data_IF_715820475034
#
_entry.id   IF_715820475034
#
_cell.length_a   1.000
_cell.length_b   1.000
_cell.length_c   1.000
_cell.angle_alpha   90.00
_cell.angle_beta   90.00
_cell.angle_gamma   90.00
#
_symmetry.space_group_name_H-M   'P 1'
#
loop_
_entity.id
_entity.type
_entity.pdbx_description
1 polymer ?
#
# COMPACT_ATOMS: atom_id res chain seq x y z
N UNK A 1 13.30 18.65 8.68
CA UNK A 1 13.33 18.92 7.30
C UNK A 1 14.35 20.18 7.48
N UNK A 2 14.95 20.41 6.80
CA UNK A 2 16.02 21.62 6.67
C UNK A 2 15.00 22.92 6.25
N UNK A 3 14.73 23.87 7.33
CA UNK A 3 14.00 24.76 7.05
C UNK A 3 14.03 26.06 6.11
N UNK A 4 15.40 25.92 5.86
CA UNK A 4 16.14 27.02 5.21
C UNK A 4 16.03 26.82 3.57
N UNK A 5 15.61 25.85 2.83
CA UNK A 5 15.42 25.45 1.83
C UNK A 5 14.07 25.64 1.31
N UNK A 6 13.94 26.78 0.15
CA UNK A 6 13.03 27.77 -0.87
C UNK A 6 12.35 26.28 -1.53
N UNK A 7 11.21 26.31 -2.06
CA UNK A 7 10.17 25.14 -2.96
C UNK A 7 11.41 25.39 -4.53
N UNK A 8 11.98 26.98 -4.13
CA UNK A 8 12.20 26.79 -5.94
C UNK A 8 13.74 26.47 -5.94
N UNK A 9 14.38 26.63 -4.69
CA UNK A 9 15.80 25.87 -4.57
C UNK A 9 16.05 24.55 -4.18
N UNK A 10 14.91 24.08 -4.00
CA UNK A 10 14.65 22.47 -3.85
C UNK A 10 14.32 21.58 -5.15
N UNK A 11 13.64 22.61 -5.65
CA UNK A 11 13.02 21.79 -6.56
C UNK A 11 14.34 22.00 -7.99
N UNK A 12 14.89 23.28 -7.74
CA UNK A 12 15.99 23.67 -8.70
C UNK A 12 17.26 22.27 -8.78
N UNK A 13 17.68 22.52 -7.07
CA UNK A 13 18.32 20.81 -6.92
C UNK A 13 18.13 19.68 -7.02
N UNK A 14 16.81 19.36 -7.38
CA UNK A 14 16.15 18.10 -7.73
C UNK A 14 16.52 18.24 -9.27
N UNK A 15 16.07 19.11 -9.91
CA UNK A 15 15.94 18.91 -11.34
C UNK A 15 17.87 19.05 -11.97
N UNK A 16 18.79 19.74 -11.03
CA UNK A 16 19.83 19.85 -11.35
C UNK A 16 20.51 18.56 -11.06
N UNK A 17 19.94 17.91 -10.54
CA UNK A 17 20.88 16.53 -10.41
C UNK A 17 20.27 15.50 -11.59
N UNK A 18 19.49 16.00 -11.80
CA UNK A 18 18.58 15.06 -13.10
C UNK A 18 19.68 15.60 -14.61
N UNK A 19 20.40 14.21 -15.13
CA UNK A 19 21.08 14.56 -15.74
C UNK A 19 21.03 14.72 -17.45
N UNK A 20 19.94 14.73 -17.15
CA UNK A 20 18.79 14.70 -18.41
C UNK A 20 17.45 15.40 -17.68
N UNK A 21 17.58 16.81 -17.84
CA UNK A 21 15.78 17.05 -17.03
C UNK A 21 14.88 17.00 -18.56
N UNK A 22 15.14 17.35 -19.87
CA UNK A 22 14.44 17.22 -21.21
C UNK A 22 13.47 15.78 -21.12
N UNK A 23 14.70 14.66 -21.04
CA UNK A 23 14.12 13.72 -20.68
C UNK A 23 13.76 13.14 -19.63
N UNK A 24 13.61 13.80 -18.86
CA UNK A 24 12.57 13.43 -17.42
C UNK A 24 11.02 14.53 -17.67
N UNK A 25 10.96 15.31 -17.87
CA UNK A 25 10.32 16.55 -18.19
C UNK A 25 9.40 15.55 -19.23
N UNK A 26 9.95 15.52 -20.25
CA UNK A 26 8.94 14.20 -21.91
C UNK A 26 8.94 13.06 -21.18
N UNK A 27 9.06 12.07 -20.37
CA UNK A 27 8.44 10.90 -19.66
C UNK A 27 7.31 11.12 -19.17
N UNK A 28 7.69 12.73 -17.65
CA UNK A 28 6.70 12.49 -17.21
C UNK A 28 5.09 13.18 -18.06
N UNK A 29 5.42 13.80 -19.09
CA UNK A 29 4.48 14.33 -19.90
C UNK A 29 3.45 13.37 -20.55
N UNK A 30 4.70 12.41 -21.50
CA UNK A 30 3.64 11.27 -21.64
C UNK A 30 2.77 10.29 -20.70
N UNK A 31 3.54 10.15 -19.74
CA UNK A 31 2.71 9.84 -18.64
C UNK A 31 1.32 10.08 -17.81
N UNK A 32 1.02 11.60 -18.02
CA UNK A 32 0.01 12.18 -17.54
C UNK A 32 -0.59 12.49 -19.01
N UNK A 33 -0.18 12.37 -19.75
CA UNK A 33 -1.45 12.21 -21.28
C UNK A 33 -1.89 10.61 -21.23
N UNK A 34 -0.99 10.00 -20.84
CA UNK A 34 -1.46 8.68 -20.78
C UNK A 34 -2.59 8.05 -19.80
N UNK A 35 -2.48 8.79 -18.64
CA UNK A 35 -3.64 8.58 -17.36
C UNK A 35 -4.99 9.61 -18.13
N UNK A 36 -4.78 10.72 -18.11
CA UNK A 36 -5.40 11.30 -18.95
C UNK A 36 -6.63 10.57 -19.97
N UNK A 37 -5.67 9.71 -20.73
CA UNK A 37 -6.50 9.01 -21.91
C UNK A 37 -7.33 7.54 -21.09
N UNK A 38 -7.25 7.36 -20.00
CA UNK A 38 -7.72 6.61 -19.93
C UNK A 38 -8.96 6.48 -19.22
N UNK A 39 -9.89 5.55 -19.34
CA UNK A 39 -11.08 5.54 -19.17
C UNK A 39 -11.28 5.52 -17.64
N UNK A 40 -11.58 6.34 -16.64
CA UNK A 40 -11.83 5.56 -14.86
C UNK A 40 -13.18 4.76 -14.70
N UNK A 41 -13.90 4.59 -15.58
CA UNK A 41 -15.14 3.18 -15.77
C UNK A 41 -14.10 2.44 -15.86
N UNK A 42 -13.05 2.00 -16.37
CA UNK A 42 -12.75 0.32 -16.35
C UNK A 42 -11.76 0.43 -15.05
N UNK A 43 -11.53 0.80 -14.37
CA UNK A 43 -10.50 0.61 -13.49
C UNK A 43 -10.72 1.18 -12.09
N UNK A 44 -11.56 2.38 -11.58
CA UNK A 44 -12.12 2.95 -10.43
C UNK A 44 -12.81 1.98 -9.84
N UNK A 45 -14.03 1.22 -10.80
CA UNK A 45 -14.97 0.13 -9.55
C UNK A 45 -14.26 -0.58 -9.18
N UNK A 46 -13.26 -1.15 -9.51
CA UNK A 46 -12.18 -2.23 -8.69
C UNK A 46 -11.83 -1.64 -7.31
N UNK A 47 -11.53 -0.30 -7.44
CA UNK A 47 -10.88 0.61 -6.10
C UNK A 47 -12.32 0.44 -5.06
N UNK A 48 -13.73 0.98 -5.91
CA UNK A 48 -14.73 1.27 -5.03
C UNK A 48 -15.34 -0.12 -4.54
N UNK A 49 -15.44 -1.18 -5.38
CA UNK A 49 -15.26 -2.80 -4.62
C UNK A 49 -14.23 -2.96 -3.65
N UNK A 50 -13.60 -2.57 -3.35
CA UNK A 50 -12.44 -2.62 -2.14
C UNK A 50 -12.65 -1.86 -0.92
N UNK A 51 -13.70 -1.17 -1.19
CA UNK A 51 -13.98 0.13 -0.38
C UNK A 51 -15.61 0.47 0.69
N UNK A 52 -15.66 0.62 1.70
CA UNK A 52 -17.30 0.68 2.47
C UNK A 52 -18.28 1.08 0.95
N UNK A 53 -19.29 0.38 1.09
CA UNK A 53 -20.48 0.43 0.14
C UNK A 53 -21.25 2.33 -0.04
N UNK A 54 -21.07 2.68 -0.55
CA UNK A 54 -21.24 3.99 -1.04
C UNK A 54 -20.29 5.18 -0.85
N UNK A 55 -19.35 4.38 -0.39
CA UNK A 55 -18.04 5.44 -0.90
C UNK A 55 -18.19 6.00 -2.26
N UNK A 56 -17.20 7.71 -1.80
CA UNK A 56 -17.58 8.26 -2.69
C UNK A 56 -16.00 9.22 -2.60
N UNK A 57 -15.66 9.35 -3.67
CA UNK A 57 -14.18 10.09 -3.43
C UNK A 57 -14.38 11.47 -3.89
N UNK A 58 -13.74 12.36 -3.28
CA UNK A 58 -13.41 13.77 -3.22
C UNK A 58 -11.82 14.43 -3.02
N UNK A 59 -11.11 13.06 -3.68
CA UNK A 59 -9.73 13.06 -3.78
C UNK A 59 -9.25 13.93 -5.22
N UNK A 60 -8.08 14.56 -4.11
CA UNK A 60 -6.99 15.12 -5.45
C UNK A 60 -5.50 14.62 -5.84
N UNK A 61 -5.80 14.20 -7.23
CA UNK A 61 -4.62 13.29 -7.80
C UNK A 61 -3.63 14.32 -7.94
N UNK A 62 -2.51 14.24 -7.31
CA UNK A 62 -1.31 15.48 -7.63
C UNK A 62 -0.56 14.53 -8.68
N UNK A 63 0.47 14.67 -9.67
CA UNK A 63 0.95 14.39 -10.37
C UNK A 63 2.51 15.10 -9.90
N UNK A 64 3.32 14.10 -9.64
CA UNK A 64 4.80 14.97 -9.03
C UNK A 64 5.96 14.39 -9.65
N UNK A 65 7.06 14.79 -9.40
CA UNK A 65 8.34 14.00 -10.42
C UNK A 65 9.37 13.98 -8.95
N UNK A 66 9.31 12.93 -8.55
CA UNK A 66 11.11 12.84 -7.83
C UNK A 66 10.66 12.10 -5.90
N UNK A 67 9.55 12.33 -5.94
CA UNK A 67 8.79 12.37 -4.41
C UNK A 67 8.26 10.48 -5.17
N UNK A 68 8.22 9.96 -3.86
CA UNK A 68 7.17 8.78 -4.08
C UNK A 68 5.56 8.88 -4.03
N UNK A 69 5.39 7.64 -4.85
CA UNK A 69 3.71 7.41 -4.66
C UNK A 69 3.24 7.59 -3.11
N UNK A 70 2.16 8.32 -2.48
CA UNK A 70 1.84 8.42 -1.57
C UNK A 70 0.08 9.14 -1.41
N UNK A 71 -0.44 8.52 -0.28
CA UNK A 71 -1.90 8.91 -0.12
C UNK A 71 -1.12 10.01 1.20
N UNK A 72 -2.07 11.09 1.18
CA UNK A 72 -2.58 11.81 2.45
C UNK A 72 -3.20 12.60 2.41
N UNK A 73 -4.04 11.74 4.03
CA UNK A 73 -5.48 12.33 4.28
C UNK A 73 -6.15 11.80 3.21
N UNK A 74 -7.29 12.34 2.54
CA UNK A 74 -7.93 12.17 1.21
C UNK A 74 -7.04 12.45 -0.14
N UNK A 75 -6.43 12.80 -0.47
CA UNK A 75 -5.24 13.52 -1.46
C UNK A 75 -4.30 12.43 -2.15
N UNK A 76 -3.89 12.02 -3.20
CA UNK A 76 -3.35 11.30 -3.28
C UNK A 76 -2.50 11.91 -4.17
N UNK A 77 -0.53 11.19 -4.49
CA UNK A 77 0.71 11.83 -4.90
C UNK A 77 1.16 10.66 -5.94
N UNK A 78 1.87 11.23 -6.87
CA UNK A 78 2.01 10.16 -7.79
C UNK A 78 2.99 10.29 -8.86
N UNK A 79 4.07 9.72 -8.08
CA UNK A 79 5.49 9.83 -8.98
C UNK A 79 5.27 9.48 -10.58
N UNK A 80 5.34 10.71 -11.76
CA UNK A 80 5.27 10.10 -13.14
C UNK A 80 6.43 9.65 -13.51
N UNK A 81 7.68 9.77 -12.75
CA UNK A 81 9.31 9.27 -13.16
C UNK A 81 9.23 8.24 -12.66
N UNK A 82 8.58 7.27 -12.01
CA UNK A 82 8.63 6.45 -11.21
C UNK A 82 9.35 5.11 -12.59
N UNK A 83 10.24 4.79 -12.87
CA UNK A 83 11.28 3.47 -13.58
C UNK A 83 9.93 2.33 -14.30
N UNK A 84 9.09 1.94 -13.44
CA UNK A 84 7.93 1.19 -13.68
C UNK A 84 7.07 1.37 -14.79
N UNK A 85 6.53 2.88 -14.77
CA UNK A 85 5.87 3.51 -15.82
C UNK A 85 6.72 3.55 -16.88
N UNK A 86 7.31 4.13 -17.30
CA UNK A 86 8.31 4.05 -18.52
C UNK A 86 8.31 2.81 -19.25
N UNK A 87 8.57 1.77 -18.18
CA UNK A 87 8.66 0.56 -18.60
C UNK A 87 7.50 -0.69 -19.34
N UNK A 88 6.64 0.10 -18.73
CA UNK A 88 4.97 -0.10 -18.94
C UNK A 88 3.98 0.77 -18.14
N UNK A 89 3.55 1.34 -19.24
CA UNK A 89 2.45 2.81 -18.56
C UNK A 89 1.74 2.43 -18.02
N UNK A 90 0.73 0.98 -17.78
CA UNK A 90 -0.30 0.51 -17.48
C UNK A 90 -0.01 0.25 -15.37
N UNK A 91 1.16 0.67 -15.29
CA UNK A 91 1.96 0.33 -13.70
C UNK A 91 1.44 1.57 -13.24
N UNK A 92 1.34 2.71 -14.30
CA UNK A 92 0.91 4.42 -13.59
C UNK A 92 -0.70 4.13 -12.98
N UNK A 93 -1.17 3.08 -13.89
CA UNK A 93 -3.45 2.79 -13.56
C UNK A 93 -3.16 2.01 -12.29
N UNK A 94 -2.28 1.13 -11.94
CA UNK A 94 -2.24 0.10 -11.33
C UNK A 94 -1.95 0.85 -9.53
N UNK A 95 -0.55 1.30 -9.41
CA UNK A 95 0.02 2.86 -8.58
C UNK A 95 -1.41 3.24 -8.32
N UNK A 96 -1.95 4.01 -9.08
CA UNK A 96 -3.24 5.18 -8.74
C UNK A 96 -4.33 4.33 -8.61
N UNK A 97 -4.79 3.06 -8.62
CA UNK A 97 -5.41 2.30 -7.90
C UNK A 97 -5.26 1.95 -6.35
N UNK A 98 -3.87 1.78 -6.16
CA UNK A 98 -3.40 1.17 -4.88
C UNK A 98 -3.32 2.89 -3.91
N UNK A 99 -2.93 3.84 -4.81
CA UNK A 99 -2.68 4.76 -4.05
C UNK A 99 -4.09 5.43 -3.33
N UNK A 100 -5.49 5.64 -4.12
CA UNK A 100 -6.88 5.56 -4.10
C UNK A 100 -7.44 4.66 -3.10
N UNK A 101 -7.29 3.46 -2.66
CA UNK A 101 -7.09 2.93 -1.95
C UNK A 101 -7.08 2.89 -0.80
N UNK A 102 -6.02 3.59 -0.33
CA UNK A 102 -5.57 4.15 0.39
C UNK A 102 -5.90 5.71 0.89
N UNK A 103 -6.31 6.69 0.34
CA UNK A 103 -6.92 7.63 0.46
C UNK A 103 -8.55 7.20 0.54
N UNK A 104 -9.27 6.59 0.26
CA UNK A 104 -10.56 5.86 0.72
C UNK A 104 -10.50 5.21 2.28
N UNK A 105 -9.39 4.48 2.24
CA UNK A 105 -9.04 3.42 4.02
C UNK A 105 -8.91 5.42 4.86
N UNK A 106 -8.68 5.67 4.61
CA UNK A 106 -7.92 6.78 5.43
C UNK A 106 -9.10 7.37 5.70
N UNK A 107 -10.29 7.88 5.02
CA UNK A 107 -11.38 8.27 4.81
C UNK A 107 -12.10 7.47 6.68
N UNK A 108 -11.87 6.53 6.88
CA UNK A 108 -12.76 5.63 8.21
C UNK A 108 -11.58 5.51 9.10
N UNK A 109 -10.34 5.25 8.66
CA UNK A 109 -9.12 5.25 9.75
C UNK A 109 -7.96 6.32 9.61
N UNK A 110 -7.48 6.40 10.71
CA UNK A 110 -6.44 7.43 11.08
C UNK A 110 -5.00 6.84 10.31
N UNK A 111 -4.74 7.09 9.91
CA UNK A 111 -3.07 6.49 9.53
C UNK A 111 -1.60 6.57 11.11
N UNK A 112 -2.04 5.72 11.82
CA UNK A 112 -0.78 5.38 13.22
C UNK A 112 0.25 6.19 12.94
N UNK A 113 0.45 6.85 14.73
CA UNK A 113 1.56 7.74 14.40
C UNK A 113 2.49 6.53 14.47
N UNK A 114 3.83 6.60 13.98
CA UNK A 114 5.06 5.61 13.85
C UNK A 114 6.37 5.67 14.92
N UNK A 115 6.07 7.38 15.43
CA UNK A 115 7.34 7.92 16.67
C UNK A 115 7.01 7.92 17.94
N UNK A 116 5.81 7.24 18.04
CA UNK A 116 5.45 7.41 19.66
C UNK A 116 4.57 5.96 20.40
N UNK A 117 5.02 4.81 19.60
CA UNK A 117 5.21 3.50 20.07
C UNK A 117 5.12 3.58 21.22
N UNK A 118 5.00 3.12 22.72
CA UNK A 118 5.69 2.96 24.50
C UNK A 118 5.61 1.49 24.28
N UNK A 119 4.92 1.03 23.89
CA UNK A 119 4.79 -0.76 24.29
C UNK A 119 5.03 -1.46 22.66
N UNK A 120 5.12 -2.66 23.45
CA UNK A 120 5.67 -3.43 22.04
C UNK A 120 3.99 -3.87 21.44
N UNK A 121 2.85 -3.58 22.23
CA UNK A 121 1.36 -3.74 22.06
C UNK A 121 0.98 -2.74 21.17
N UNK A 122 1.29 -1.28 21.18
CA UNK A 122 1.42 -0.34 20.18
C UNK A 122 2.02 -0.64 18.78
N UNK A 123 2.92 -1.19 19.37
CA UNK A 123 3.53 -1.40 17.81
C UNK A 123 3.13 -2.46 16.98
N UNK A 124 2.73 -3.35 17.59
CA UNK A 124 2.26 -4.51 17.20
C UNK A 124 0.62 -3.89 16.42
N UNK A 125 0.00 -3.04 17.00
CA UNK A 125 -0.96 -2.04 16.81
C UNK A 125 -0.96 -1.50 15.07
N UNK A 126 -0.01 -0.57 15.52
CA UNK A 126 1.11 -0.09 14.40
C UNK A 126 0.91 -0.85 13.06
N UNK A 127 1.68 -2.18 13.26
CA UNK A 127 1.89 -3.15 12.01
C UNK A 127 0.88 -3.65 11.53
N UNK A 128 -0.24 -4.13 12.69
CA UNK A 128 -1.24 -4.37 12.09
C UNK A 128 -2.20 -3.52 11.10
N UNK A 129 -2.52 -1.72 11.72
CA UNK A 129 -3.08 -1.07 10.53
C UNK A 129 -2.39 -0.96 9.31
N UNK A 130 -0.89 -0.91 9.42
CA UNK A 130 -0.19 -1.03 7.94
C UNK A 130 -0.50 -2.23 7.28
N UNK A 131 -0.56 -3.12 8.10
CA UNK A 131 -1.05 -4.71 6.64
C UNK A 131 -2.40 -4.49 6.44
N UNK A 132 -2.71 -3.74 6.87
CA UNK A 132 -4.16 -3.87 6.85
C UNK A 132 -4.18 -2.90 5.53
N UNK A 133 -3.94 -1.55 6.23
CA UNK A 133 -4.02 -0.79 4.77
C UNK A 133 -3.38 -1.02 3.50
N UNK A 134 -2.02 -1.56 3.48
CA UNK A 134 -0.97 -2.07 2.43
C UNK A 134 -1.87 -3.39 1.72
N UNK A 135 -2.45 -4.43 2.38
CA UNK A 135 -3.03 -5.20 1.84
C UNK A 135 -4.22 -4.93 1.24
N UNK A 136 -4.76 -4.36 0.98
CA UNK A 136 -5.95 -3.83 0.63
C UNK A 136 -5.86 -2.96 -0.44
N UNK A 137 -4.24 -1.96 -0.26
CA UNK A 137 -3.66 -1.01 -1.28
C UNK A 137 -3.78 -2.21 -2.66
N UNK A 138 -2.86 -3.27 -2.34
CA UNK A 138 -2.50 -4.58 -3.09
C UNK A 138 -3.39 -5.38 -3.66
N UNK A 139 -4.40 -5.21 -3.04
CA UNK A 139 -6.03 -6.39 -3.21
C UNK A 139 -6.50 -5.51 -4.57
N UNK A 140 -6.12 -4.17 -4.49
CA UNK A 140 -7.49 -3.27 -5.20
C UNK A 140 -7.02 -3.47 -7.12
N UNK A 141 -5.85 -3.40 -6.88
CA UNK A 141 -5.42 -3.35 -8.55
C UNK A 141 -4.88 -5.32 -9.11
N UNK A 142 -5.00 -5.99 -8.20
CA UNK A 142 -4.72 -7.09 -8.60
C UNK A 142 -5.62 -7.98 -9.19
N UNK A 143 -6.79 -7.53 -9.22
CA UNK A 143 -7.80 -8.62 -10.41
C UNK A 143 -7.53 -8.15 -11.63
N UNK A 144 -7.51 -6.55 -11.74
CA UNK A 144 -7.32 -6.17 -13.02
C UNK A 144 -5.81 -6.43 -13.86
N UNK A 145 -4.54 -6.68 -13.00
CA UNK A 145 -3.63 -7.02 -13.56
C UNK A 145 -3.43 -8.53 -13.85
N UNK A 146 -4.06 -9.16 -13.13
CA UNK A 146 -4.54 -10.65 -13.10
C UNK A 146 -5.11 -10.61 -14.86
N UNK A 147 -5.78 -10.39 -14.90
CA UNK A 147 -6.92 -10.34 -15.92
C UNK A 147 -6.31 -9.84 -17.56
N UNK A 148 -5.35 -8.79 -17.18
CA UNK A 148 -4.03 -8.26 -17.79
C UNK A 148 -2.73 -8.83 -18.20
N UNK A 149 -2.73 -9.94 -17.51
CA UNK A 149 -1.80 -10.77 -17.52
C UNK A 149 0.23 -9.89 -16.61
N UNK A 150 -0.65 -8.62 -16.05
CA UNK A 150 0.62 -8.02 -15.37
C UNK A 150 1.11 -8.21 -14.08
N UNK A 151 1.69 -9.16 -13.54
CA UNK A 151 2.13 -9.50 -12.41
C UNK A 151 3.87 -9.44 -12.57
N UNK A 152 4.29 -8.68 -13.20
CA UNK A 152 5.63 -8.26 -13.40
C UNK A 152 6.21 -7.41 -12.07
N UNK A 153 5.51 -6.55 -11.36
CA UNK A 153 5.91 -6.10 -9.86
C UNK A 153 6.34 -6.97 -8.76
N UNK A 154 7.33 -6.70 -8.28
CA UNK A 154 7.88 -7.69 -7.19
C UNK A 154 6.82 -8.11 -6.27
N UNK A 155 5.64 -7.62 -5.88
CA UNK A 155 4.80 -8.11 -4.97
C UNK A 155 3.51 -8.97 -5.68
N UNK A 156 3.26 -8.67 -6.77
CA UNK A 156 2.39 -9.44 -7.40
C UNK A 156 2.75 -10.58 -8.25
N UNK A 157 4.10 -10.73 -8.63
CA UNK A 157 5.30 -11.87 -9.00
C UNK A 157 4.92 -12.99 -7.28
N UNK A 158 5.12 -12.16 -6.23
CA UNK A 158 5.37 -13.17 -5.01
C UNK A 158 3.80 -13.56 -5.12
N UNK A 159 2.90 -12.92 -5.07
CA UNK A 159 1.15 -13.47 -4.94
C UNK A 159 1.02 -14.31 -5.86
N UNK A 160 1.49 -14.72 -7.40
CA UNK A 160 1.58 -15.42 -7.93
C UNK A 160 1.72 -16.72 -7.73
N UNK A 161 3.33 -16.32 -6.53
CA UNK A 161 3.67 -18.26 -6.76
C UNK A 161 3.43 -18.15 -4.81
N UNK A 162 2.93 -19.36 -4.64
CA UNK A 162 2.43 -20.12 -3.62
C UNK A 162 3.90 -20.28 -2.28
N UNK A 163 4.74 -20.48 -3.05
CA UNK A 163 6.20 -20.91 -2.55
C UNK A 163 6.43 -19.22 -1.67
N UNK A 164 6.80 -18.62 -2.75
CA UNK A 164 7.15 -17.12 -1.71
C UNK A 164 5.90 -16.14 -1.46
N UNK A 165 4.45 -16.32 -1.92
CA UNK A 165 3.72 -16.45 -0.92
C UNK A 165 3.90 -16.98 0.53
N UNK A 166 3.65 -18.29 0.87
CA UNK A 166 3.90 -18.38 1.93
C UNK A 166 4.75 -18.41 3.14
N UNK A 167 6.13 -18.73 2.10
CA UNK A 167 7.31 -18.03 2.98
C UNK A 167 7.22 -16.24 3.72
N UNK A 168 6.47 -15.64 3.11
CA UNK A 168 6.13 -14.39 3.64
C UNK A 168 5.01 -14.31 4.64
N UNK A 169 4.09 -14.81 3.68
CA UNK A 169 2.43 -14.89 4.93
C UNK A 169 3.34 -15.44 6.53
N UNK A 170 4.09 -16.65 6.35
CA UNK A 170 4.59 -17.53 7.98
C UNK A 170 6.01 -16.29 8.37
N UNK A 171 6.83 -15.93 7.76
CA UNK A 171 7.61 -15.05 7.95
C UNK A 171 6.88 -13.72 8.54
N UNK A 172 5.97 -13.32 8.55
CA UNK A 172 5.13 -11.92 8.84
C UNK A 172 4.17 -12.87 10.17
N UNK A 173 3.67 -13.49 10.15
CA UNK A 173 2.96 -13.86 11.79
C UNK A 173 4.05 -14.51 12.65
N UNK A 174 5.19 -14.85 12.19
CA UNK A 174 6.20 -15.26 13.31
C UNK A 174 6.50 -14.22 13.89
N UNK A 175 6.98 -12.97 13.23
CA UNK A 175 7.25 -11.54 13.64
C UNK A 175 6.56 -10.84 14.21
N UNK A 176 5.20 -10.96 14.18
CA UNK A 176 4.10 -9.80 15.15
C UNK A 176 3.89 -10.87 15.75
N UNK A 177 3.77 -12.39 16.09
CA UNK A 177 3.61 -12.90 17.17
C UNK A 177 4.35 -12.48 18.13
N UNK A 178 5.75 -12.17 17.46
CA UNK A 178 6.88 -11.84 18.98
C UNK A 178 6.65 -10.69 19.29
N UNK A 179 6.05 -9.40 18.47
CA UNK A 179 5.01 -8.50 19.21
C UNK A 179 4.31 -8.68 20.14
N UNK A 180 3.67 -9.81 19.96
CA UNK A 180 1.94 -9.74 20.69
C UNK A 180 2.22 -10.47 21.86
N UNK A 181 3.33 -11.21 21.88
CA UNK A 181 3.88 -12.23 23.30
C UNK A 181 4.13 -11.17 24.35
N UNK A 182 4.34 -10.17 24.27
CA UNK A 182 5.45 -9.41 25.47
C UNK A 182 4.63 -7.66 25.09
N UNK A 183 3.44 -8.04 25.23
CA UNK A 183 2.29 -6.62 24.84
C UNK A 183 3.18 -5.28 25.82
N UNK A 184 3.26 -5.87 26.95
CA UNK A 184 3.60 -4.40 28.17
C UNK A 184 5.08 -4.27 27.98
N UNK A 185 5.69 -5.27 27.09
CA UNK A 185 7.42 -4.44 26.80
C UNK A 185 7.73 -3.27 26.40
N UNK A 186 8.28 -2.19 27.42
CA UNK A 186 8.45 -0.83 26.51
C UNK A 186 9.56 -1.16 25.65
N UNK A 187 9.02 -0.08 24.25
CA UNK A 187 10.05 0.14 23.57
C UNK A 187 10.94 0.64 23.76
N UNK A 188 12.49 0.20 23.31
CA UNK A 188 13.28 0.47 22.57
C UNK A 188 13.76 1.43 21.19
N UNK A 189 14.97 2.45 20.99
CA UNK A 189 15.09 2.46 19.54
C UNK A 189 15.11 1.23 18.59
N UNK A 190 15.79 0.39 18.95
CA UNK A 190 16.14 -0.53 17.76
C UNK A 190 14.82 -1.53 17.64
N UNK A 191 13.85 -1.02 18.66
CA UNK A 191 12.57 -1.93 18.44
C UNK A 191 12.22 -1.42 17.34
N UNK A 192 11.96 -0.27 16.53
CA UNK A 192 11.66 0.44 15.47
C UNK A 192 12.19 0.08 13.94
N UNK A 193 13.01 -1.13 14.30
CA UNK A 193 13.35 -1.47 13.18
C UNK A 193 12.40 -2.34 12.37
N UNK A 194 11.38 -2.83 13.16
CA UNK A 194 10.09 -3.49 12.86
C UNK A 194 9.85 -3.15 11.35
N UNK A 195 9.58 -1.98 11.33
CA UNK A 195 8.87 -0.94 10.25
C UNK A 195 9.56 -1.56 8.95
N UNK A 196 11.04 -1.32 9.35
CA UNK A 196 12.09 -1.72 8.21
C UNK A 196 11.71 -3.26 7.95
N UNK A 197 11.36 -4.30 8.74
CA UNK A 197 11.44 -5.28 8.65
C UNK A 197 10.18 -5.82 7.93
N UNK A 198 9.14 -4.85 8.39
CA UNK A 198 7.40 -5.38 7.73
C UNK A 198 7.92 -4.65 6.04
N UNK A 199 7.98 -3.34 6.83
CA UNK A 199 7.80 -2.63 5.04
C UNK A 199 9.30 -2.79 3.67
N UNK A 200 10.34 -3.33 4.39
CA UNK A 200 11.48 -3.73 3.47
C UNK A 200 11.14 -4.35 2.34
N UNK A 201 12.06 -3.61 1.90
CA UNK A 201 12.39 -3.31 -0.10
C UNK A 201 12.32 -5.00 -0.76
N UNK A 202 13.16 -5.88 0.06
CA UNK A 202 12.94 -7.52 -0.29
C UNK A 202 12.04 -8.48 -0.25
N UNK A 203 11.28 -8.51 1.27
CA UNK A 203 10.40 -9.53 1.13
C UNK A 203 8.62 -9.00 1.55
N UNK A 204 8.94 -7.29 1.50
CA UNK A 204 7.31 -6.71 1.37
C UNK A 204 6.19 -7.20 2.36
N UNK A 205 6.51 -7.98 3.35
CA UNK A 205 5.88 -8.59 4.08
C UNK A 205 4.46 -8.28 4.30
N UNK A 206 4.00 -6.38 5.13
CA UNK A 206 3.09 -6.14 5.22
C UNK A 206 1.91 -6.50 4.05
N UNK A 207 2.25 -6.47 3.11
CA UNK A 207 1.97 -5.65 1.65
C UNK A 207 1.60 -7.42 1.18
N UNK A 208 2.18 -8.75 1.12
CA UNK A 208 1.90 -9.94 0.94
C UNK A 208 1.15 -10.09 2.08
N UNK A 209 1.04 -10.45 3.01
CA UNK A 209 0.31 -10.91 4.03
C UNK A 209 -1.41 -10.39 4.26
N UNK A 210 -0.85 -8.84 4.09
CA UNK A 210 -2.26 -8.27 3.75
C UNK A 210 -3.25 -8.77 3.28
N UNK A 211 -2.35 -8.88 1.59
CA UNK A 211 -3.27 -8.97 0.67
C UNK A 211 -3.84 -10.44 0.55
N UNK A 212 -3.24 -11.33 1.14
CA UNK A 212 -3.42 -12.29 1.23
C UNK A 212 -4.30 -12.67 2.89
N UNK A 213 -4.28 -12.19 3.79
CA UNK A 213 -5.78 -11.73 4.49
C UNK A 213 -6.76 -11.75 3.84
N UNK A 214 -6.29 -10.56 3.19
CA UNK A 214 -7.89 -9.83 2.30
C UNK A 214 -8.40 -10.89 1.39
N UNK A 215 -7.57 -11.59 0.66
CA UNK A 215 -8.13 -12.90 -0.39
C UNK A 215 -8.77 -13.75 0.46
N UNK A 216 -8.51 -14.26 1.44
CA UNK A 216 -8.85 -15.32 2.16
C UNK A 216 -10.11 -14.87 3.20
N UNK A 217 -10.67 -14.05 3.49
CA UNK A 217 -11.47 -13.09 4.22
C UNK A 217 -12.60 -12.96 2.84
N UNK A 218 -12.04 -12.19 2.02
CA UNK A 218 -12.87 -12.37 0.57
C UNK A 218 -13.77 -13.83 0.31
N UNK A 219 -12.82 -14.79 0.26
CA UNK A 219 -12.76 -16.34 -0.57
C UNK A 219 -14.27 -16.73 1.02
N UNK A 220 -13.50 -16.57 2.03
CA UNK A 220 -14.36 -17.31 3.15
C UNK A 220 -15.59 -16.42 3.56
N UNK A 221 -15.87 -14.82 3.49
CA UNK A 221 -17.03 -14.38 3.87
C UNK A 221 -17.22 -13.75 3.33
N UNK A 222 -17.14 -13.52 2.30
CA UNK A 222 -17.14 -12.35 0.90
C UNK A 222 -16.70 -11.24 0.96
N UNK A 223 -17.12 -10.60 -0.53
CA UNK A 223 -16.46 -8.96 -0.62
C UNK A 223 -16.97 -8.03 0.69
N UNK A 224 -18.69 -8.16 0.70
CA UNK A 224 -19.06 -6.87 1.55
C UNK A 224 -18.80 -7.18 3.01
N UNK A 225 -18.19 -8.68 3.53
CA UNK A 225 -17.54 -8.78 4.78
C UNK A 225 -16.33 -7.94 4.98
N UNK A 226 -15.05 -7.84 3.94
CA UNK A 226 -14.15 -7.54 3.46
C UNK A 226 -14.11 -5.41 3.50
N UNK A 227 -15.38 -5.62 2.26
CA UNK A 227 -15.44 -3.89 2.59
C UNK A 227 -15.79 -2.67 3.84
N UNK A 228 -16.68 -3.89 4.32
CA UNK A 228 -17.22 -3.59 5.98
C UNK A 228 -15.77 -3.27 6.74
N UNK A 229 -14.90 -4.22 6.99
CA UNK A 229 -13.88 -4.34 8.08
C UNK A 229 -12.74 -2.76 7.42
N UNK A 230 -13.07 -2.26 6.50
CA UNK A 230 -12.02 -1.26 6.00
C UNK A 230 -12.61 -0.18 6.96
N UNK A 231 -14.12 -0.08 7.46
CA UNK A 231 -14.54 0.96 8.16
C UNK A 231 -14.17 0.41 9.86
N UNK A 232 -14.27 -1.21 9.88
CA UNK A 232 -14.34 -1.40 11.21
C UNK A 232 -12.60 -1.37 12.19
N UNK A 233 -11.50 -1.24 10.69
CA UNK A 233 -10.41 -1.06 11.14
C UNK A 233 -10.13 -2.33 11.31
N UNK A 234 -8.24 -2.05 11.52
CA UNK A 234 -7.45 -3.50 11.57
C UNK A 234 -7.65 -4.58 12.26
N UNK A 235 -8.19 -4.01 13.65
CA UNK A 235 -8.46 -4.87 14.71
C UNK A 235 -9.34 -5.78 14.24
N UNK A 236 -10.74 -5.45 14.18
CA UNK A 236 -11.50 -6.72 13.19
C UNK A 236 -11.10 -7.39 12.29
N UNK A 237 -10.32 -6.42 11.37
CA UNK A 237 -9.60 -7.05 9.99
C UNK A 237 -8.62 -8.70 10.79
N UNK A 238 -8.50 -8.53 11.28
CA UNK A 238 -7.42 -9.22 12.30
C UNK A 238 -8.11 -10.31 13.06
N UNK A 239 -9.61 -10.06 13.60
CA UNK A 239 -10.41 -10.57 14.33
C UNK A 239 -10.90 -11.87 13.09
N UNK A 240 -11.92 -11.22 12.61
CA UNK A 240 -12.16 -12.27 11.45
C UNK A 240 -11.15 -12.81 10.80
N UNK A 241 -10.55 -12.51 10.16
CA UNK A 241 -9.08 -13.78 9.51
C UNK A 241 -8.47 -14.50 10.48
N UNK A 242 -7.96 -14.63 12.29
CA UNK A 242 -8.06 -15.49 12.81
C UNK A 242 -9.05 -16.30 13.26
N UNK A 243 -10.65 -16.24 12.85
CA UNK A 243 -11.08 -16.75 13.11
C UNK A 243 -12.06 -17.86 11.86
N UNK A 244 -10.75 -17.81 10.77
CA UNK A 244 -11.17 -18.56 9.68
C UNK A 244 -9.61 -19.61 9.75
N UNK A 245 -9.93 -20.87 9.29
CA UNK A 245 -8.69 -21.64 9.08
C UNK A 245 -7.81 -21.48 7.67
N UNK A 246 -6.74 -21.00 7.72
CA UNK A 246 -6.13 -20.41 6.89
C UNK A 246 -4.76 -21.76 6.42
N UNK A 247 -4.50 -22.67 5.45
CA UNK A 247 -3.16 -23.40 5.69
C UNK A 247 -1.96 -23.02 5.40
N UNK A 248 -1.81 -21.79 4.90
CA UNK A 248 -0.68 -20.90 4.63
C UNK A 248 -0.03 -20.73 5.97
N UNK A 249 -1.25 -20.41 7.16
CA UNK A 249 -0.52 -19.76 8.52
C UNK A 249 -0.46 -21.11 9.38
N UNK A 250 -1.69 -22.01 9.53
CA UNK A 250 -2.01 -23.13 10.57
C UNK A 250 -0.93 -24.33 9.88
#
# INVERSE_FOLDING_TARGET
MDTGTTPGEFWARILGRTRDAEAAISGASAMRDYLLSQSWSRWLPGVLECLPRGHTFDTTVYLNLGYDNVAYGVDVALNLNHPSFHADPREAVYYLMHELAHAGYLTYNRMPDLTVPRTWGELAGNVMSLTHLEGMGVLTPLRLRMAEGRLGDPDYAALGDPTAKGGRVLAYFEKLGRLEQEPKREVVEGDLDVYDQFSGKTQRLWYIAGCHMAQVIEAERGREILRELVRRGSGAFFEVYRGIRDPVRD
#
